data_IF_624466073222
#
_entry.id   IF_624466073222
#
_cell.length_a   1.000
_cell.length_b   1.000
_cell.length_c   1.000
_cell.angle_alpha   90.00
_cell.angle_beta   90.00
_cell.angle_gamma   90.00
#
_symmetry.space_group_name_H-M   'P 1'
#
loop_
_entity.id
_entity.type
_entity.pdbx_description
1 polymer ?
#
# COMPACT_ATOMS: atom_id res chain seq x y z
N UNK A 1 -10.22 45.72 -14.13
CA UNK A 1 -10.31 44.48 -12.90
C UNK A 1 -10.70 43.09 -12.98
N UNK A 2 -9.32 42.12 -12.91
CA UNK A 2 -10.05 40.45 -13.37
C UNK A 2 -10.28 39.89 -12.18
N UNK A 3 -10.95 39.14 -11.79
CA UNK A 3 -10.88 37.98 -10.02
C UNK A 3 -9.74 36.82 -10.30
N UNK A 4 -9.15 36.99 -9.27
CA UNK A 4 -8.37 35.71 -9.02
C UNK A 4 -8.96 35.13 -8.27
N UNK A 5 -9.06 33.73 -9.54
CA UNK A 5 -9.50 32.54 -8.80
C UNK A 5 -8.55 32.02 -8.02
N UNK A 6 -9.05 32.28 -6.23
CA UNK A 6 -8.59 31.34 -5.07
C UNK A 6 -8.33 29.72 -5.34
N UNK A 7 -6.81 29.36 -6.14
CA UNK A 7 -6.53 28.13 -6.24
C UNK A 7 -6.68 27.12 -4.93
N UNK A 8 -6.89 26.52 -4.52
CA UNK A 8 -6.87 25.95 -3.21
C UNK A 8 -5.61 25.19 -3.03
N UNK A 9 -5.20 25.49 -1.58
CA UNK A 9 -3.46 24.56 -2.18
C UNK A 9 -3.32 23.14 -1.59
N UNK A 10 -4.83 22.73 -1.82
CA UNK A 10 -4.40 21.26 -1.50
C UNK A 10 -4.95 20.03 -2.93
N UNK A 11 -5.18 20.97 -3.77
CA UNK A 11 -5.33 20.24 -5.54
C UNK A 11 -4.00 20.38 -5.89
N UNK A 12 -3.25 19.69 -5.67
CA UNK A 12 -2.03 19.53 -6.21
C UNK A 12 -2.33 17.30 -6.35
N UNK A 13 -2.49 17.33 -7.40
CA UNK A 13 -1.80 15.75 -8.07
C UNK A 13 -0.56 15.67 -7.62
N UNK A 14 0.05 15.08 -6.98
CA UNK A 14 1.81 14.60 -7.25
C UNK A 14 2.09 13.59 -8.09
N UNK A 15 1.81 14.48 -9.50
CA UNK A 15 2.56 14.13 -10.75
C UNK A 15 3.84 14.39 -10.80
N UNK A 16 4.58 13.46 -10.29
CA UNK A 16 5.76 13.28 -10.20
C UNK A 16 6.12 13.09 -11.82
N UNK A 17 6.99 13.19 -12.75
CA UNK A 17 7.42 12.79 -13.55
C UNK A 17 7.45 11.01 -13.01
N UNK A 18 7.41 10.34 -13.62
CA UNK A 18 7.40 9.15 -13.43
C UNK A 18 9.03 8.73 -13.90
N UNK A 19 9.77 8.73 -13.81
CA UNK A 19 11.19 8.06 -14.35
C UNK A 19 11.30 6.70 -14.87
N UNK A 20 12.27 6.23 -16.24
CA UNK A 20 12.48 4.86 -16.54
C UNK A 20 12.41 4.00 -15.20
N UNK A 21 11.56 3.48 -14.58
CA UNK A 21 11.36 2.40 -13.37
C UNK A 21 10.23 1.93 -12.68
N UNK A 22 10.09 0.79 -12.21
CA UNK A 22 9.02 0.20 -11.42
C UNK A 22 8.11 1.06 -11.06
N UNK A 23 6.94 0.43 -11.23
CA UNK A 23 5.88 1.36 -10.53
C UNK A 23 4.84 0.64 -9.48
N UNK A 24 5.06 1.11 -8.04
CA UNK A 24 4.01 0.15 -7.34
C UNK A 24 2.44 1.63 -7.38
N UNK A 25 1.73 0.71 -7.44
CA UNK A 25 0.52 1.40 -7.14
C UNK A 25 0.07 0.91 -5.66
N UNK A 26 -0.09 2.11 -4.49
CA UNK A 26 -0.14 1.52 -2.86
C UNK A 26 -1.14 2.46 -2.34
N UNK A 27 -1.54 1.99 -1.79
CA UNK A 27 -2.48 2.72 -0.68
C UNK A 27 -2.31 2.89 0.74
N UNK A 28 -1.61 4.06 1.31
CA UNK A 28 -0.88 4.74 2.34
C UNK A 28 -1.82 4.44 3.93
N UNK A 29 -1.35 3.91 4.75
CA UNK A 29 -1.89 3.71 5.80
C UNK A 29 -2.69 4.61 6.31
N UNK A 30 -3.65 5.66 6.96
CA UNK A 30 -4.00 6.51 7.80
C UNK A 30 -3.93 6.72 9.25
N UNK A 31 -4.04 5.53 9.44
CA UNK A 31 -4.49 5.36 10.92
C UNK A 31 -3.30 4.16 11.65
N UNK A 32 -1.66 4.55 11.74
CA UNK A 32 -0.91 3.79 11.08
C UNK A 32 -0.77 3.33 12.91
N UNK A 33 -1.72 3.95 14.18
CA UNK A 33 -1.81 3.91 15.54
C UNK A 33 -2.43 2.41 15.75
N UNK A 34 -3.52 1.65 14.79
CA UNK A 34 -3.51 0.84 14.74
C UNK A 34 -2.89 -0.82 14.53
N UNK A 35 -1.68 -0.32 13.87
CA UNK A 35 -0.73 -1.39 13.55
C UNK A 35 0.25 -1.52 15.10
N UNK A 36 0.03 -0.57 15.96
CA UNK A 36 1.28 -0.59 17.00
C UNK A 36 0.90 -1.70 17.79
N UNK A 37 -0.20 -2.27 18.15
CA UNK A 37 -0.54 -3.59 19.00
C UNK A 37 0.41 -4.80 18.32
N UNK A 38 0.16 -4.51 16.85
CA UNK A 38 0.97 -5.62 16.21
C UNK A 38 2.94 -5.95 15.87
N UNK A 39 3.01 -4.43 15.75
CA UNK A 39 4.27 -4.07 16.47
C UNK A 39 5.13 -4.32 17.79
N UNK A 40 4.08 -4.34 18.84
CA UNK A 40 5.08 -4.50 20.02
C UNK A 40 4.64 -6.10 20.46
N UNK A 41 3.95 -6.92 19.95
CA UNK A 41 3.69 -8.61 20.03
C UNK A 41 4.92 -8.84 18.68
N UNK A 42 4.96 -8.01 17.55
CA UNK A 42 6.29 -8.61 17.03
C UNK A 42 7.72 -8.41 17.39
N UNK A 43 7.86 -7.42 18.93
CA UNK A 43 8.99 -7.06 19.44
C UNK A 43 9.69 -5.66 18.39
N UNK A 44 8.80 -5.37 17.78
CA UNK A 44 8.98 -4.17 17.14
C UNK A 44 8.95 -2.57 17.39
N UNK A 45 9.77 -2.08 18.03
CA UNK A 45 9.45 -0.73 18.42
C UNK A 45 9.51 0.62 17.36
N UNK A 46 9.85 0.42 16.60
CA UNK A 46 9.64 1.65 15.74
C UNK A 46 8.30 1.36 14.78
N UNK A 47 7.27 2.27 14.22
CA UNK A 47 6.42 2.59 13.32
C UNK A 47 7.51 2.74 11.62
N UNK A 48 6.89 1.54 10.53
CA UNK A 48 7.86 2.00 9.43
C UNK A 48 7.30 3.94 9.43
N UNK A 49 8.21 4.06 8.31
CA UNK A 49 8.37 5.62 8.17
C UNK A 49 6.72 6.04 7.07
N UNK A 50 6.39 4.87 6.40
CA UNK A 50 5.19 4.85 5.41
C UNK A 50 4.54 3.42 4.61
N UNK A 51 3.59 3.24 6.14
CA UNK A 51 3.15 1.99 6.20
C UNK A 51 2.02 2.08 5.53
N UNK A 52 1.72 0.97 4.29
CA UNK A 52 0.90 0.96 3.15
C UNK A 52 0.71 -0.06 2.87
N UNK A 53 -0.09 -0.30 1.81
CA UNK A 53 -0.27 -1.84 0.97
C UNK A 53 -0.18 -1.31 -0.27
N UNK A 54 0.77 -2.26 -1.27
CA UNK A 54 0.84 -2.45 -2.62
C UNK A 54 0.17 -3.28 -3.19
N UNK A 55 -0.85 -2.20 -3.99
CA UNK A 55 -1.75 -3.00 -4.57
C UNK A 55 -1.30 -3.77 -6.01
N UNK A 56 -0.79 -3.21 -6.82
CA UNK A 56 0.20 -3.80 -7.49
C UNK A 56 1.63 -2.97 -8.03
N UNK A 57 2.40 -3.83 -8.75
CA UNK A 57 3.87 -3.38 -9.30
C UNK A 57 3.72 -3.73 -10.58
N UNK A 58 4.53 -2.83 -11.34
CA UNK A 58 4.78 -3.19 -12.67
C UNK A 58 6.00 -2.89 -13.04
N UNK A 59 6.53 -3.62 -14.06
CA UNK A 59 8.38 -3.11 -14.01
C UNK A 59 8.55 -1.89 -14.83
N UNK A 60 7.93 -1.91 -15.45
CA UNK A 60 8.24 -0.50 -16.23
C UNK A 60 7.27 0.30 -16.79
N UNK A 61 7.64 1.40 -16.37
CA UNK A 61 7.05 2.83 -16.25
C UNK A 61 6.40 3.22 -17.98
N UNK A 62 7.33 2.76 -19.04
CA UNK A 62 7.14 3.41 -20.05
C UNK A 62 5.51 3.70 -20.78
N UNK A 63 4.89 2.17 -19.87
CA UNK A 63 3.66 2.23 -20.91
C UNK A 63 2.16 3.16 -20.25
N UNK A 64 2.75 3.62 -18.89
CA UNK A 64 1.92 4.33 -18.01
C UNK A 64 1.07 5.91 -18.47
N UNK A 65 2.19 6.46 -19.46
CA UNK A 65 2.20 7.47 -19.90
C UNK A 65 1.23 7.59 -20.74
N UNK A 66 1.09 6.66 -21.76
CA UNK A 66 -0.05 6.46 -22.36
C UNK A 66 -1.45 5.96 -22.21
N UNK A 67 -1.26 4.85 -20.91
CA UNK A 67 -2.34 4.43 -20.31
C UNK A 67 -2.89 5.81 -19.23
N UNK A 68 -4.03 6.16 -19.37
CA UNK A 68 -4.64 6.68 -18.24
C UNK A 68 -5.16 5.42 -17.13
N UNK A 69 -4.57 5.57 -16.13
CA UNK A 69 -4.00 4.97 -15.15
C UNK A 69 -5.20 5.51 -14.35
N UNK A 70 -6.68 4.80 -13.78
CA UNK A 70 -7.26 5.73 -13.37
C UNK A 70 -7.10 5.39 -11.84
N UNK A 71 -6.82 6.13 -11.03
CA UNK A 71 -5.97 6.12 -9.44
C UNK A 71 -7.66 6.71 -8.98
N UNK A 72 -7.70 5.79 -7.75
CA UNK A 72 -8.99 5.62 -6.65
C UNK A 72 -8.88 7.07 -5.72
N UNK A 73 -9.33 7.82 -6.12
CA UNK A 73 -9.04 8.92 -5.04
C UNK A 73 -9.71 9.17 -3.73
N UNK A 74 -10.41 7.93 -3.60
CA UNK A 74 -11.42 7.77 -2.35
C UNK A 74 -10.41 6.83 -1.45
N UNK A 75 -10.98 6.90 -0.06
CA UNK A 75 -10.58 6.58 1.20
C UNK A 75 -11.10 5.02 1.16
N UNK A 76 -10.20 3.72 1.83
CA UNK A 76 -10.94 2.89 1.85
C UNK A 76 -11.16 1.96 3.26
N UNK A 77 -12.07 2.00 4.03
CA UNK A 77 -11.80 1.46 5.34
C UNK A 77 -12.02 -0.17 5.46
N UNK A 78 -11.27 -0.90 5.99
CA UNK A 78 -11.15 -2.10 5.42
C UNK A 78 -11.22 -2.69 6.93
N UNK A 79 -11.72 -3.69 7.64
CA UNK A 79 -11.74 -4.92 8.49
C UNK A 79 -11.33 -5.80 8.02
N UNK A 80 -9.71 -6.03 8.49
CA UNK A 80 -8.70 -7.21 7.88
C UNK A 80 -9.64 -8.64 8.69
N UNK A 81 -9.57 -9.74 7.62
CA UNK A 81 -10.02 -10.99 8.27
C UNK A 81 -8.63 -11.79 8.45
N UNK A 82 -8.45 -12.73 9.12
CA UNK A 82 -7.69 -13.66 8.80
C UNK A 82 -5.72 -13.04 9.64
N UNK A 83 -5.73 -12.24 10.19
CA UNK A 83 -4.48 -11.17 10.00
C UNK A 83 -3.29 -11.97 11.05
N UNK A 84 -2.16 -12.22 10.36
CA UNK A 84 -0.90 -12.89 10.39
C UNK A 84 0.00 -12.41 10.23
N UNK A 85 1.48 -12.70 10.64
CA UNK A 85 2.64 -12.31 10.81
C UNK A 85 3.43 -13.32 10.03
N UNK A 86 3.70 -12.77 8.48
CA UNK A 86 4.54 -13.34 7.27
C UNK A 86 6.20 -12.90 7.43
N UNK A 87 6.99 -13.55 6.92
CA UNK A 87 7.90 -13.24 6.39
C UNK A 87 8.81 -12.63 5.17
N UNK A 88 8.93 -11.88 4.24
CA UNK A 88 9.65 -11.38 2.93
C UNK A 88 10.54 -11.74 2.91
N UNK A 89 11.23 -11.25 1.51
CA UNK A 89 12.40 -10.44 1.01
C UNK A 89 13.69 -11.88 1.59
N UNK A 90 13.80 -13.18 1.56
CA UNK A 90 14.29 -14.12 1.90
C UNK A 90 14.39 -14.12 3.58
N UNK A 91 13.74 -13.83 4.13
CA UNK A 91 13.22 -14.19 5.68
C UNK A 91 13.79 -12.72 6.30
N UNK A 92 14.03 -11.37 5.72
CA UNK A 92 14.65 -10.29 6.34
C UNK A 92 13.76 -9.33 6.70
N UNK A 93 12.10 -9.40 6.02
CA UNK A 93 11.23 -8.18 6.41
C UNK A 93 10.22 -8.89 6.98
N UNK A 94 9.55 -8.45 8.37
CA UNK A 94 8.35 -8.50 8.64
C UNK A 94 6.80 -7.93 7.66
N UNK A 95 5.93 -8.66 7.36
CA UNK A 95 4.83 -7.79 6.76
C UNK A 95 3.26 -8.53 8.29
N UNK A 96 2.61 -7.66 8.18
CA UNK A 96 1.11 -7.70 8.46
C UNK A 96 0.43 -8.36 6.98
N UNK A 97 0.50 -9.53 6.98
CA UNK A 97 -0.41 -10.51 5.88
C UNK A 97 -1.86 -10.41 6.20
N UNK A 98 -3.09 -9.96 5.54
CA UNK A 98 -4.42 -10.18 5.75
C UNK A 98 -5.63 -10.62 4.33
N UNK A 99 -6.60 -10.79 4.70
CA UNK A 99 -7.63 -11.06 3.66
C UNK A 99 -8.43 -9.73 3.90
N UNK A 100 -8.34 -8.97 2.50
CA UNK A 100 -9.47 -7.79 1.88
C UNK A 100 -10.29 -7.83 0.90
N UNK A 101 -11.47 -8.45 0.86
CA UNK A 101 -12.20 -8.32 -0.17
C UNK A 101 -12.27 -7.23 -1.34
N UNK A 102 -12.38 -5.80 -0.60
CA UNK A 102 -12.18 -4.68 -1.55
C UNK A 102 -11.06 -4.36 -2.53
N UNK A 103 -9.41 -4.87 -1.51
CA UNK A 103 -8.17 -4.67 -1.72
C UNK A 103 -8.04 -5.85 -3.05
N UNK A 104 -8.41 -6.99 -2.73
CA UNK A 104 -8.79 -7.98 -3.98
C UNK A 104 -9.55 -7.65 -4.78
N UNK A 105 -10.34 -7.24 -5.10
CA UNK A 105 -11.03 -6.81 -5.88
C UNK A 105 -10.91 -5.60 -6.91
N UNK A 106 -10.08 -4.82 -6.14
CA UNK A 106 -9.11 -3.47 -6.93
C UNK A 106 -7.69 -3.96 -7.60
N UNK A 107 -7.27 -5.03 -7.32
CA UNK A 107 -6.32 -5.50 -7.59
C UNK A 107 -6.88 -6.70 -8.83
N UNK A 108 -7.54 -7.42 -9.02
CA UNK A 108 -8.59 -7.89 -10.13
C UNK A 108 -8.95 -7.13 -11.18
N UNK A 109 -9.17 -6.38 -10.88
CA UNK A 109 -9.33 -4.40 -12.14
C UNK A 109 -8.32 -4.55 -12.17
N UNK A 110 -6.93 -4.43 -11.91
CA UNK A 110 -5.58 -3.78 -12.56
C UNK A 110 -5.30 -5.13 -13.08
N UNK A 111 -5.29 -6.10 -13.04
CA UNK A 111 -4.74 -7.39 -13.29
C UNK A 111 -5.53 -7.62 -15.08
N UNK A 112 -7.08 -7.51 -14.72
CA UNK A 112 -7.93 -7.57 -15.91
C UNK A 112 -7.68 -6.58 -16.61
N UNK A 113 -7.30 -4.97 -16.42
CA UNK A 113 -6.93 -4.42 -17.28
C UNK A 113 -5.75 -4.16 -18.05
N UNK A 114 -4.40 -4.97 -17.44
CA UNK A 114 -3.25 -5.29 -18.18
C UNK A 114 -2.63 -6.38 -17.51
N UNK A 115 -2.07 -7.64 -17.77
CA UNK A 115 -1.83 -8.73 -16.92
C UNK A 115 -0.66 -8.55 -16.42
N UNK A 116 0.25 -7.44 -16.97
CA UNK A 116 1.93 -6.79 -16.55
C UNK A 116 1.61 -6.28 -15.02
N UNK A 117 0.54 -6.28 -14.52
CA UNK A 117 0.33 -5.79 -13.05
C UNK A 117 0.86 -6.87 -11.98
N UNK A 118 1.90 -6.82 -11.33
CA UNK A 118 2.41 -7.85 -10.47
C UNK A 118 2.50 -9.53 -10.21
N UNK A 119 2.23 -9.83 -9.49
CA UNK A 119 2.08 -11.35 -9.21
C UNK A 119 0.73 -12.28 -9.61
N UNK A 120 0.67 -13.41 -10.20
CA UNK A 120 -0.55 -13.50 -10.74
C UNK A 120 -1.04 -13.88 -9.37
N UNK A 121 -0.99 -14.23 -8.31
CA UNK A 121 -2.13 -13.98 -6.96
C UNK A 121 -1.66 -13.07 -6.12
N UNK A 122 -2.37 -12.31 -5.32
CA UNK A 122 -2.43 -10.89 -4.44
C UNK A 122 -3.13 -11.36 -2.83
N UNK A 123 -1.90 -11.36 -1.72
CA UNK A 123 -2.44 -11.16 -0.79
C UNK A 123 -2.08 -9.87 -0.39
N UNK A 124 -2.93 -8.98 0.52
CA UNK A 124 -2.85 -7.94 0.99
C UNK A 124 -2.00 -8.06 2.27
N UNK A 125 -0.54 -6.83 2.22
CA UNK A 125 0.20 -7.20 3.23
C UNK A 125 0.93 -5.57 3.66
N UNK A 126 1.00 -5.49 4.84
CA UNK A 126 1.50 -3.92 5.50
C UNK A 126 2.99 -4.54 5.60
N UNK A 127 4.21 -4.02 5.17
CA UNK A 127 5.47 -4.00 5.60
C UNK A 127 5.54 -3.21 7.19
N UNK A 128 5.91 -4.15 8.08
CA UNK A 128 6.56 -3.36 9.39
C UNK A 128 7.64 -3.19 9.84
N UNK A 129 8.84 -3.93 9.04
CA UNK A 129 9.89 -3.42 9.61
C UNK A 129 11.41 -5.01 9.29
N UNK A 130 11.80 -5.00 9.78
CA UNK A 130 12.72 -6.26 9.77
C UNK A 130 12.01 -7.54 10.65
N UNK A 131 12.09 -8.65 9.88
CA UNK A 131 12.05 -10.07 10.61
C UNK A 131 12.69 -10.58 12.00
N UNK A 132 11.71 -10.70 13.02
CA UNK A 132 12.50 -11.76 14.26
C UNK A 132 12.41 -12.64 14.08
N UNK A 133 13.22 -13.20 14.75
CA UNK A 133 13.95 -14.83 14.95
C UNK A 133 12.86 -15.71 14.70
N UNK A 134 11.81 -14.88 15.81
CA UNK A 134 10.45 -15.97 16.06
C UNK A 134 9.40 -15.37 15.53
N UNK A 135 8.76 -15.62 14.75
CA UNK A 135 7.52 -14.99 14.62
C UNK A 135 6.20 -15.49 15.79
N UNK A 136 5.78 -14.50 16.42
CA UNK A 136 4.05 -14.78 17.22
C UNK A 136 3.18 -14.84 16.47
N UNK A 137 2.38 -15.03 17.33
CA UNK A 137 0.69 -15.42 16.58
C UNK A 137 0.15 -13.84 16.91
N UNK A 138 -0.82 -13.45 16.16
CA UNK A 138 -1.11 -11.94 16.01
C UNK A 138 -2.41 -12.87 16.80
N UNK A 139 -2.14 -12.15 18.35
CA UNK A 139 -3.12 -12.62 19.38
C UNK A 139 -4.33 -11.08 19.49
N UNK A 140 -3.61 -10.16 19.03
CA UNK A 140 -4.88 -8.85 19.35
C UNK A 140 -4.79 -7.81 18.10
N UNK A 141 -5.63 -7.87 16.86
CA UNK A 141 -5.72 -6.52 15.56
C UNK A 141 -7.15 -6.04 15.86
N UNK A 142 -7.42 -4.86 16.13
CA UNK A 142 -8.36 -4.63 16.26
C UNK A 142 -8.86 -3.18 15.43
N UNK A 143 -10.13 -3.53 14.69
CA UNK A 143 -10.78 -2.11 14.31
C UNK A 143 -9.89 -2.15 12.72
N UNK A 144 -10.92 -1.25 11.84
CA UNK A 144 -10.49 -1.10 10.63
C UNK A 144 -9.65 -0.50 10.52
N UNK A 145 -8.16 -0.72 9.42
CA UNK A 145 -7.36 0.12 8.84
C UNK A 145 -7.93 0.83 7.90
N UNK A 146 -7.60 2.04 7.80
CA UNK A 146 -8.11 3.16 7.09
C UNK A 146 -7.07 3.22 6.30
N UNK A 147 -7.18 3.17 4.43
CA UNK A 147 -6.25 3.52 3.91
C UNK A 147 -6.45 4.66 2.70
N UNK A 148 -5.32 5.53 2.75
CA UNK A 148 -5.86 6.51 1.69
C UNK A 148 -6.21 6.64 0.20
N UNK A 149 -6.15 7.71 -0.11
CA UNK A 149 -5.91 7.58 -1.56
C UNK A 149 -5.16 6.57 -2.56
N UNK A 150 -5.17 6.00 -3.59
CA UNK A 150 -4.14 5.44 -4.81
C UNK A 150 -3.00 6.76 -4.78
N UNK A 151 -1.65 6.07 -4.88
CA UNK A 151 -1.02 6.86 -5.11
C UNK A 151 0.17 5.81 -6.05
N UNK A 152 0.99 6.42 -6.32
CA UNK A 152 2.16 5.97 -7.71
C UNK A 152 3.58 6.30 -6.82
N UNK A 153 4.11 5.13 -6.78
CA UNK A 153 5.54 5.49 -5.72
C UNK A 153 6.81 4.59 -6.48
N UNK A 154 7.97 4.79 -6.93
CA UNK A 154 9.03 4.17 -7.68
C UNK A 154 9.82 3.09 -6.41
N UNK A 155 10.33 2.35 -6.88
CA UNK A 155 10.74 1.38 -5.72
C UNK A 155 11.93 1.70 -4.68
N UNK A 156 11.72 1.72 -3.76
CA UNK A 156 12.66 1.80 -2.79
C UNK A 156 12.34 3.47 -1.88
N UNK A 157 10.74 3.72 -1.79
CA UNK A 157 10.62 4.27 -0.77
C UNK A 157 9.46 3.87 0.11
N UNK A 158 10.16 3.08 1.11
CA UNK A 158 9.48 2.24 2.24
C UNK A 158 9.86 3.10 3.69
#
# INVERSE_FOLDING_TARGET
MQPQVKTCPFSKPNGGVLGPGPIHLRRPVLNTEILKPVLRQAGLTAMPADPHVTLASMPDARDHQARALRLSPHRLAVSPSRPRLVRLSDGKALALEFEAPDLTARWRELRASDPDWGPDAFTPRIVLGPAPETLPPICFFAGPVLFGPETVAPPGQA
#
